data_IF_292817928355
#
_entry.id   IF_292817928355
#
_cell.length_a   1.000
_cell.length_b   1.000
_cell.length_c   1.000
_cell.angle_alpha   90.00
_cell.angle_beta   90.00
_cell.angle_gamma   90.00
#
_symmetry.space_group_name_H-M   'P 1'
#
loop_
_entity.id
_entity.type
_entity.pdbx_description
1 polymer ?
#
# COMPACT_ATOMS: atom_id res chain seq x y z
N UNK A 1 -7.75 -11.34 -20.67
CA UNK A 1 -6.79 -12.02 -19.78
C UNK A 1 -7.57 -12.36 -18.73
N UNK A 2 -7.44 -14.02 -18.48
CA UNK A 2 -8.08 -14.67 -17.31
C UNK A 2 -7.20 -14.33 -16.01
N UNK A 3 -7.04 -13.44 -15.40
CA UNK A 3 -6.77 -13.36 -13.69
C UNK A 3 -7.34 -14.66 -12.85
N UNK A 4 -6.23 -15.39 -13.24
CA UNK A 4 -6.68 -16.53 -12.89
C UNK A 4 -7.43 -16.63 -11.42
N UNK A 5 -9.12 -16.73 -11.24
CA UNK A 5 -9.59 -16.00 -9.93
C UNK A 5 -9.40 -17.42 -8.91
N UNK A 6 -8.76 -18.85 -9.41
CA UNK A 6 -8.32 -19.75 -8.86
C UNK A 6 -7.05 -19.33 -8.18
N UNK A 7 -6.88 -18.79 -8.40
CA UNK A 7 -5.03 -18.15 -8.06
C UNK A 7 -5.70 -16.98 -6.85
N UNK A 8 -6.51 -16.39 -6.56
CA UNK A 8 -6.82 -15.24 -5.38
C UNK A 8 -6.83 -16.23 -3.82
N UNK A 9 -7.82 -17.66 -4.26
CA UNK A 9 -8.12 -18.29 -3.38
C UNK A 9 -6.70 -19.19 -2.38
N UNK A 10 -5.64 -19.50 -3.16
CA UNK A 10 -4.40 -20.06 -2.64
C UNK A 10 -3.82 -19.72 -0.98
N UNK A 11 -3.27 -20.62 -0.04
CA UNK A 11 -2.65 -20.16 0.73
C UNK A 11 -1.59 -19.66 0.97
N UNK A 12 -1.57 -19.74 -1.03
CA UNK A 12 0.21 -19.01 -1.32
C UNK A 12 -0.29 -17.25 -1.22
N UNK A 13 -1.21 -16.97 -2.04
CA UNK A 13 -2.02 -15.92 -2.15
C UNK A 13 -2.13 -15.08 -0.48
N UNK A 14 -2.73 -15.49 0.66
CA UNK A 14 -3.19 -15.50 1.81
C UNK A 14 -1.38 -15.04 2.41
N UNK A 15 -0.45 -15.45 2.24
CA UNK A 15 0.79 -15.52 2.74
C UNK A 15 1.25 -14.57 2.64
N UNK A 16 1.13 -14.40 1.09
CA UNK A 16 1.74 -12.84 0.33
C UNK A 16 1.21 -11.82 0.61
N UNK A 17 -0.12 -11.74 0.71
CA UNK A 17 -0.82 -10.93 1.41
C UNK A 17 -0.58 -10.21 3.00
N UNK A 18 -0.23 -11.24 3.81
CA UNK A 18 0.36 -10.83 4.82
C UNK A 18 1.89 -10.37 4.84
N UNK A 19 2.76 -10.88 3.97
CA UNK A 19 3.85 -10.46 3.85
C UNK A 19 4.34 -9.38 3.66
N UNK A 20 3.18 -9.04 2.43
CA UNK A 20 3.05 -7.49 1.87
C UNK A 20 2.85 -6.54 3.00
N UNK A 21 1.56 -7.04 3.34
CA UNK A 21 1.15 -5.75 5.24
C UNK A 21 2.64 -5.63 5.83
N UNK A 22 3.19 -6.62 6.36
CA UNK A 22 4.23 -6.70 7.16
C UNK A 22 5.34 -5.63 6.66
N UNK A 23 5.50 -5.65 5.24
CA UNK A 23 6.60 -5.12 4.79
C UNK A 23 5.83 -3.58 4.28
N UNK A 24 4.74 -3.21 4.19
CA UNK A 24 4.23 -1.65 4.11
C UNK A 24 4.61 -1.19 5.36
N UNK A 25 3.74 -1.78 5.96
CA UNK A 25 3.83 -1.08 7.64
C UNK A 25 5.20 -0.83 8.65
N UNK A 26 6.60 -1.52 8.00
CA UNK A 26 8.03 -1.61 8.33
C UNK A 26 7.95 -0.57 7.27
N UNK A 27 8.25 -0.35 6.18
CA UNK A 27 8.49 0.94 5.60
C UNK A 27 7.63 2.32 5.68
N UNK A 28 6.39 2.21 6.12
CA UNK A 28 5.58 3.56 6.25
C UNK A 28 5.79 3.93 8.00
N UNK A 29 6.22 2.73 8.58
CA UNK A 29 6.73 3.37 10.13
C UNK A 29 7.92 4.06 10.10
N UNK A 30 9.40 3.94 9.51
CA UNK A 30 9.91 4.65 8.94
C UNK A 30 9.79 6.49 9.02
N UNK A 31 8.87 6.54 8.03
CA UNK A 31 8.75 7.41 7.71
C UNK A 31 7.31 8.38 8.59
N UNK A 32 6.56 7.77 9.19
CA UNK A 32 6.02 8.52 10.47
C UNK A 32 7.25 8.57 11.48
N UNK A 33 7.97 7.74 11.84
CA UNK A 33 8.78 8.15 13.22
C UNK A 33 9.46 9.35 12.51
N UNK A 34 9.90 9.36 11.49
CA UNK A 34 10.32 11.24 10.61
C UNK A 34 9.50 11.94 10.43
N UNK A 35 8.11 12.11 11.08
CA UNK A 35 7.03 12.92 11.29
C UNK A 35 6.72 13.27 10.09
N UNK A 36 6.99 12.75 8.62
CA UNK A 36 6.80 12.72 7.19
C UNK A 36 5.45 12.52 6.99
N UNK A 37 4.23 13.44 6.73
CA UNK A 37 2.69 13.31 6.85
C UNK A 37 2.46 12.22 5.35
N UNK A 38 1.37 11.53 4.94
CA UNK A 38 1.28 10.85 4.06
C UNK A 38 0.94 11.69 2.87
N UNK A 39 1.83 11.73 1.65
CA UNK A 39 1.10 12.30 0.76
C UNK A 39 1.19 11.36 -0.79
N UNK A 40 0.54 11.84 -1.46
CA UNK A 40 0.59 11.22 -2.82
C UNK A 40 1.88 10.46 -3.37
N UNK A 41 2.60 11.44 -3.66
CA UNK A 41 3.90 11.09 -3.90
C UNK A 41 4.83 9.80 -2.85
N UNK A 42 4.61 10.10 -1.28
CA UNK A 42 4.94 8.98 -0.80
C UNK A 42 4.11 8.05 -0.61
N UNK A 43 2.98 8.01 -0.80
CA UNK A 43 2.33 6.41 -0.93
C UNK A 43 3.04 6.05 -2.24
N UNK A 44 3.35 6.29 -3.64
CA UNK A 44 3.39 5.69 -4.41
C UNK A 44 4.89 5.55 -4.14
N UNK A 45 5.66 6.17 -3.79
CA UNK A 45 7.41 5.79 -3.03
C UNK A 45 7.25 4.28 -1.85
N UNK A 46 5.75 4.38 -1.52
CA UNK A 46 5.65 3.13 -0.25
C UNK A 46 5.29 2.43 -1.11
N UNK A 47 4.57 1.89 -2.18
CA UNK A 47 4.16 1.18 -2.97
C UNK A 47 5.58 0.59 -4.16
N UNK A 48 6.05 1.32 -4.35
CA UNK A 48 7.24 0.98 -5.33
C UNK A 48 8.49 0.10 -4.16
N UNK A 49 8.47 0.56 -3.10
CA UNK A 49 9.85 0.08 -2.15
C UNK A 49 8.83 -1.13 -1.86
N UNK A 50 7.89 -1.49 -1.51
CA UNK A 50 7.07 -2.29 -0.86
C UNK A 50 6.92 -3.57 -1.81
N UNK A 51 6.10 -3.47 -3.04
CA UNK A 51 6.75 -4.62 -4.14
C UNK A 51 7.71 -4.24 -4.77
N UNK A 52 8.81 -3.75 -4.40
CA UNK A 52 9.93 -4.06 -5.08
C UNK A 52 10.58 -5.25 -3.48
N UNK A 53 10.73 -4.94 -2.22
CA UNK A 53 10.57 -6.03 -1.23
C UNK A 53 10.04 -7.12 -1.76
N UNK A 54 9.04 -6.91 -1.75
CA UNK A 54 8.07 -8.09 -1.86
C UNK A 54 8.68 -9.28 -2.64
N UNK A 55 8.94 -8.58 -4.24
CA UNK A 55 9.52 -9.47 -4.89
C UNK A 55 11.08 -9.83 -4.81
N UNK A 56 11.97 -9.48 -4.01
CA UNK A 56 13.09 -9.47 -3.20
C UNK A 56 12.56 -11.23 -2.26
N UNK A 57 12.20 -10.76 -1.40
CA UNK A 57 11.63 -11.94 -0.22
C UNK A 57 11.26 -13.24 -0.94
N UNK A 58 10.62 -12.99 -1.89
CA UNK A 58 9.81 -14.13 -2.97
C UNK A 58 10.81 -14.20 -3.87
N UNK A 59 11.48 -15.06 -4.12
CA UNK A 59 12.57 -15.53 -5.25
C UNK A 59 12.02 -15.16 -6.20
N UNK A 60 10.53 -15.78 -6.58
CA UNK A 60 9.87 -15.64 -8.23
C UNK A 60 8.37 -15.78 -8.30
N UNK A 61 7.80 -14.92 -8.43
CA UNK A 61 6.81 -14.37 -9.60
C UNK A 61 6.25 -12.78 -9.99
N UNK A 62 6.83 -12.63 -10.88
CA UNK A 62 6.56 -11.49 -11.74
C UNK A 62 4.57 -11.55 -12.13
N UNK A 63 4.21 -12.79 -12.52
CA UNK A 63 2.87 -12.54 -12.02
C UNK A 63 2.47 -12.40 -10.60
N UNK A 64 2.69 -12.39 -9.40
CA UNK A 64 2.31 -12.45 -8.13
C UNK A 64 2.68 -11.01 -8.79
N UNK A 65 3.45 -10.23 -7.99
CA UNK A 65 4.09 -8.65 -8.66
C UNK A 65 2.46 -8.05 -9.23
N UNK A 66 2.49 -8.81 -10.79
CA UNK A 66 1.68 -7.79 -11.14
C UNK A 66 -0.37 -7.72 -10.77
N UNK A 67 -0.28 -9.21 -9.75
CA UNK A 67 -1.95 -9.11 -9.07
C UNK A 67 -1.83 -7.65 -7.84
N UNK A 68 -0.43 -7.41 -7.69
CA UNK A 68 -0.70 -6.78 -6.33
C UNK A 68 -0.50 -4.79 -6.82
N UNK A 69 -0.16 -4.72 -8.32
CA UNK A 69 0.45 -4.00 -9.32
C UNK A 69 -0.47 -3.10 -9.06
N UNK A 70 -1.22 -1.55 -9.09
CA UNK A 70 -1.52 -0.74 -9.57
C UNK A 70 -2.53 -1.13 -10.85
N UNK A 71 -3.73 -1.14 -10.79
CA UNK A 71 -4.66 -1.39 -12.30
C UNK A 71 -3.92 -0.04 -13.59
N UNK A 72 -3.61 -0.65 -14.21
CA UNK A 72 -3.37 0.87 -15.27
C UNK A 72 -3.93 1.41 -15.60
N UNK A 73 -5.51 1.56 -15.87
CA UNK A 73 -6.72 2.00 -15.67
C UNK A 73 -7.01 3.27 -14.80
N UNK A 74 -6.09 2.79 -13.81
CA UNK A 74 -6.51 3.60 -12.40
C UNK A 74 -4.97 5.04 -12.53
N UNK A 75 -5.07 6.23 -12.56
CA UNK A 75 -4.26 7.22 -12.45
C UNK A 75 -4.15 7.74 -11.25
N UNK A 76 -3.10 7.32 -10.46
CA UNK A 76 -2.76 8.30 -9.18
C UNK A 76 -2.09 9.42 -8.78
N UNK A 77 -2.67 10.44 -8.24
CA UNK A 77 -1.90 11.57 -8.44
C UNK A 77 -0.14 11.09 -7.91
N UNK A 78 0.66 12.21 -8.79
CA UNK A 78 2.01 12.24 -8.25
C UNK A 78 2.38 13.33 -7.47
N UNK A 79 1.71 13.96 -6.92
CA UNK A 79 1.97 15.41 -6.26
C UNK A 79 2.21 15.15 -4.49
N UNK A 80 2.53 15.83 -4.01
CA UNK A 80 3.03 16.18 -2.67
C UNK A 80 1.76 16.83 -1.87
N UNK A 81 0.44 16.70 -2.70
CA UNK A 81 -0.71 16.76 -1.75
C UNK A 81 -0.97 15.23 -0.50
N UNK A 82 -1.86 15.78 -0.03
CA UNK A 82 -2.11 14.77 0.98
C UNK A 82 -2.72 13.97 0.42
N UNK A 83 -2.92 12.74 0.79
CA UNK A 83 -3.71 11.63 0.34
C UNK A 83 -5.36 11.70 0.35
N UNK A 84 -5.73 11.29 -0.22
CA UNK A 84 -7.43 11.42 -0.34
C UNK A 84 -7.68 10.88 -1.47
N UNK A 85 -9.42 9.68 -0.91
CA UNK A 85 -9.40 8.84 -2.05
C UNK A 85 -10.22 9.14 -2.54
N UNK A 86 -11.34 9.66 -2.13
CA UNK A 86 -12.82 9.89 -1.88
C UNK A 86 -13.85 9.03 -2.10
N UNK A 87 -14.35 8.52 -3.13
CA UNK A 87 -15.20 7.59 -3.14
C UNK A 87 -14.77 6.11 -3.62
N UNK A 88 -13.44 6.18 -3.65
CA UNK A 88 -12.85 4.63 -4.70
C UNK A 88 -12.51 3.98 -3.84
N UNK A 89 -13.45 2.66 -4.34
CA UNK A 89 -14.02 1.49 -3.67
C UNK A 89 -12.30 0.22 -4.34
N UNK A 90 -11.82 1.16 -5.15
CA UNK A 90 -10.91 -0.43 -5.65
C UNK A 90 -9.22 0.31 -5.57
N UNK A 91 -8.71 -0.20 -4.47
CA UNK A 91 -7.57 0.66 -3.92
C UNK A 91 -6.20 -0.91 -4.19
N UNK A 92 -5.45 -0.55 -4.46
CA UNK A 92 -3.97 -1.35 -4.14
C UNK A 92 -3.89 -1.63 -2.70
N UNK A 93 -4.12 -2.54 -2.42
CA UNK A 93 -3.93 -3.23 -0.79
C UNK A 93 -2.36 -2.60 0.06
N UNK A 94 -1.39 -2.39 -0.79
CA UNK A 94 -0.85 -1.00 -0.12
C UNK A 94 -0.97 0.00 0.39
N UNK A 95 -1.61 0.27 -0.27
CA UNK A 95 -2.20 1.83 -0.19
C UNK A 95 -3.10 1.81 1.04
N UNK A 96 -4.01 0.50 1.39
CA UNK A 96 -4.92 -0.06 2.61
C UNK A 96 -4.04 0.21 3.39
N UNK A 97 -3.05 -0.50 3.16
CA UNK A 97 -1.79 -0.61 4.23
C UNK A 97 -1.37 -0.13 5.03
N UNK A 98 -0.92 1.03 4.57
CA UNK A 98 0.26 2.34 4.24
C UNK A 98 -1.10 3.27 4.96
N UNK A 99 -2.58 3.40 4.58
CA UNK A 99 -3.35 4.37 5.41
C UNK A 99 -3.48 3.72 6.64
N UNK A 100 -3.89 2.60 6.84
CA UNK A 100 -4.26 2.35 7.92
C UNK A 100 -3.14 2.21 9.32
N UNK A 101 -1.74 2.19 8.71
CA UNK A 101 -0.84 2.27 9.92
C UNK A 101 -0.66 4.05 9.83
N UNK A 102 -1.17 4.82 9.04
CA UNK A 102 -0.86 6.19 9.22
C UNK A 102 -1.85 6.49 10.39
N UNK A 103 -3.13 6.22 10.02
CA UNK A 103 -4.62 6.38 10.71
C UNK A 103 -4.12 6.05 12.05
N UNK A 104 -3.62 4.43 12.24
CA UNK A 104 -2.93 4.34 13.96
C UNK A 104 -2.14 4.82 14.47
N UNK A 105 -1.15 5.71 13.83
CA UNK A 105 -0.15 6.42 14.28
C UNK A 105 -1.13 7.42 14.63
N UNK A 106 -1.87 8.37 13.61
CA UNK A 106 -2.39 9.62 14.29
C UNK A 106 -3.34 9.09 15.38
N UNK A 107 -3.89 8.18 15.60
CA UNK A 107 -4.13 7.96 16.38
C UNK A 107 -3.96 7.54 17.92
N UNK A 108 -3.00 7.29 17.56
CA UNK A 108 -1.98 6.90 18.84
C UNK A 108 -1.30 8.18 19.34
N UNK A 109 -1.53 9.27 19.00
CA UNK A 109 -0.60 10.76 19.57
C UNK A 109 0.31 11.88 18.37
N UNK A 110 0.02 11.10 17.22
CA UNK A 110 0.61 12.27 16.30
C UNK A 110 -0.73 12.47 14.73
N UNK A 111 -1.31 13.45 15.47
CA UNK A 111 -2.44 14.35 14.58
C UNK A 111 -2.37 15.20 13.62
N UNK A 112 -0.84 15.43 13.42
CA UNK A 112 0.08 15.90 12.30
C UNK A 112 -0.41 14.81 11.08
N UNK A 113 -0.38 13.45 10.88
CA UNK A 113 0.21 12.23 10.36
C UNK A 113 -1.77 12.15 9.87
N UNK A 114 -2.53 12.84 10.22
CA UNK A 114 -3.99 12.10 10.21
C UNK A 114 -3.78 12.62 8.51
N UNK A 115 -4.54 11.60 7.77
CA UNK A 115 -5.22 11.63 6.75
C UNK A 115 -6.32 12.27 6.61
N UNK A 116 -6.75 12.81 5.33
CA UNK A 116 -8.15 13.08 4.65
C UNK A 116 -8.92 11.87 4.23
N UNK A 117 -9.13 11.07 5.03
CA UNK A 117 -10.19 10.07 4.62
C UNK A 117 -11.38 10.21 5.08
N UNK A 118 -11.93 10.92 3.40
CA UNK A 118 -13.64 10.94 3.61
C UNK A 118 -13.93 9.85 3.77
N UNK A 119 -14.74 9.48 4.62
CA UNK A 119 -15.39 8.68 5.55
C UNK A 119 -16.46 8.22 4.33
#
# INVERSE_FOLDING_TARGET
MDFDEDRMDTPEFARTVRDLERITRDIAQRYIVQGVPLTWRLLLAIEAEALADLGFAGRHESALRALFARPDDMAFPETDDLVDFGASNALPPVFVFAVDAYDCAARAGHPELAIVVAH
#
